data_IF_545034182694
#
_entry.id   IF_545034182694
#
_cell.length_a   1.000
_cell.length_b   1.000
_cell.length_c   1.000
_cell.angle_alpha   90.00
_cell.angle_beta   90.00
_cell.angle_gamma   90.00
#
_symmetry.space_group_name_H-M   'P 1'
#
loop_
_entity.id
_entity.type
_entity.pdbx_description
1 polymer ?
#
# COMPACT_ATOMS: atom_id res chain seq x y z
N UNK A 1 -8.47 6.21 -15.46
CA UNK A 1 -7.23 7.16 -15.05
C UNK A 1 -7.53 8.08 -13.80
N UNK A 2 -9.01 8.55 -14.00
CA UNK A 2 -9.56 9.32 -12.44
C UNK A 2 -9.56 8.54 -11.31
N UNK A 3 -9.89 7.14 -11.39
CA UNK A 3 -10.17 6.67 -9.98
C UNK A 3 -8.21 6.34 -9.49
N UNK A 4 -7.43 6.21 -10.64
CA UNK A 4 -5.98 6.21 -10.19
C UNK A 4 -5.41 7.33 -9.68
N UNK A 5 -6.12 8.52 -9.95
CA UNK A 5 -5.27 9.99 -9.77
C UNK A 5 -6.02 10.63 -8.07
N UNK A 6 -7.53 9.87 -7.93
CA UNK A 6 -7.95 9.87 -6.58
C UNK A 6 -7.17 8.88 -5.68
N UNK A 7 -6.97 7.80 -6.14
CA UNK A 7 -5.93 6.90 -4.93
C UNK A 7 -4.74 7.41 -4.56
N UNK A 8 -3.89 8.20 -5.56
CA UNK A 8 -2.62 8.71 -5.37
C UNK A 8 -2.95 10.06 -4.11
N UNK A 9 -3.89 10.94 -4.63
CA UNK A 9 -3.79 12.11 -3.58
C UNK A 9 -4.41 11.51 -2.46
N UNK A 10 -5.14 10.39 -2.19
CA UNK A 10 -5.68 9.45 -0.68
C UNK A 10 -4.48 9.76 -0.51
N UNK A 11 -3.27 7.86 -0.77
CA UNK A 11 -2.01 7.68 -0.60
C UNK A 11 -1.22 8.80 -0.09
N UNK A 12 -0.90 10.13 -0.89
CA UNK A 12 -0.11 11.08 -0.42
C UNK A 12 -0.58 12.01 0.73
N UNK A 13 -1.81 12.27 0.83
CA UNK A 13 -2.20 12.56 2.32
C UNK A 13 -2.35 12.02 3.69
N UNK A 14 -2.70 10.82 3.13
CA UNK A 14 -2.47 9.65 4.22
C UNK A 14 -0.92 9.27 4.53
N UNK A 15 -0.27 9.31 3.69
CA UNK A 15 1.69 9.31 4.06
C UNK A 15 2.13 10.21 5.09
N UNK A 16 1.44 12.07 4.48
CA UNK A 16 2.12 13.35 5.13
C UNK A 16 1.45 13.20 7.00
N UNK A 17 -0.17 12.59 6.79
CA UNK A 17 -0.48 12.82 8.20
C UNK A 17 0.72 11.33 9.07
N UNK A 18 1.01 10.95 8.13
CA UNK A 18 1.81 9.86 9.02
C UNK A 18 3.11 10.47 9.77
N UNK A 19 3.73 11.28 8.24
CA UNK A 19 5.24 12.04 9.02
C UNK A 19 4.74 13.10 10.18
N UNK A 20 2.96 13.78 10.08
CA UNK A 20 3.09 15.08 10.86
C UNK A 20 2.62 13.72 12.44
N UNK A 21 2.04 12.67 12.56
CA UNK A 21 2.19 12.25 13.73
C UNK A 21 2.84 11.49 14.33
N UNK A 22 4.73 11.72 13.43
CA UNK A 22 5.85 10.96 13.29
C UNK A 22 6.70 11.69 14.64
N UNK A 23 6.41 12.79 14.66
CA UNK A 23 7.05 13.59 15.71
C UNK A 23 7.05 13.91 17.12
N UNK A 24 5.30 12.93 17.25
CA UNK A 24 4.99 12.37 18.64
C UNK A 24 4.83 10.81 19.32
N UNK A 25 4.58 9.96 18.06
CA UNK A 25 4.64 8.85 18.14
C UNK A 25 4.30 7.93 16.44
N UNK A 26 5.38 7.24 16.35
CA UNK A 26 4.85 6.94 14.74
C UNK A 26 3.60 5.77 15.09
N UNK A 27 4.04 5.12 16.44
CA UNK A 27 3.45 4.18 16.79
C UNK A 27 1.99 3.98 17.62
N UNK A 28 0.85 4.55 16.85
CA UNK A 28 -0.59 4.98 16.94
C UNK A 28 -1.35 4.06 16.40
N UNK A 29 -2.54 4.08 16.99
CA UNK A 29 -3.38 3.26 16.02
C UNK A 29 -4.51 3.81 14.96
N UNK A 30 -3.96 5.11 14.84
CA UNK A 30 -4.58 5.83 13.80
C UNK A 30 -3.37 5.92 12.37
N UNK A 31 -2.59 5.54 12.90
CA UNK A 31 -1.55 4.70 11.71
C UNK A 31 -1.27 3.53 11.24
N UNK A 32 -1.71 2.70 12.02
CA UNK A 32 -2.18 1.68 11.49
C UNK A 32 -2.89 1.55 10.23
N UNK A 33 -4.01 2.57 11.05
CA UNK A 33 -5.50 2.30 9.88
C UNK A 33 -4.63 3.15 8.72
N UNK A 34 -3.81 4.19 8.58
CA UNK A 34 -3.38 5.08 7.40
C UNK A 34 -2.69 3.77 6.67
N UNK A 35 -1.43 3.18 7.20
CA UNK A 35 -1.01 1.85 6.54
C UNK A 35 -1.77 1.02 5.32
N UNK A 36 -2.87 0.68 6.79
CA UNK A 36 -4.07 -0.17 5.90
C UNK A 36 -4.65 0.19 4.76
N UNK A 37 -5.26 1.11 4.68
CA UNK A 37 -5.63 2.01 3.51
C UNK A 37 -4.62 2.07 2.61
N UNK A 38 -3.26 3.11 2.68
CA UNK A 38 -2.26 2.82 1.74
C UNK A 38 -2.27 1.65 0.86
N UNK A 39 -2.02 0.32 1.90
CA UNK A 39 -2.03 -0.81 1.45
C UNK A 39 -3.16 -1.56 0.43
N UNK A 40 -4.39 -1.16 0.64
CA UNK A 40 -5.38 -1.59 0.12
C UNK A 40 -5.50 -0.87 -1.15
N UNK A 41 -5.57 0.73 -1.01
CA UNK A 41 -5.31 1.62 -2.24
C UNK A 41 -4.44 0.94 -3.35
N UNK A 42 -3.25 0.58 -2.81
CA UNK A 42 -2.04 -0.36 -3.93
C UNK A 42 -2.32 -0.98 -4.24
N UNK A 43 -3.27 -2.10 -3.81
CA UNK A 43 -2.79 -3.46 -4.13
C UNK A 43 -5.08 -3.31 -4.83
N UNK A 44 -5.31 -2.27 -4.62
CA UNK A 44 -6.15 -1.96 -5.83
C UNK A 44 -6.00 -1.34 -7.23
N UNK A 45 -4.65 -0.38 -7.05
CA UNK A 45 -4.04 0.05 -8.01
C UNK A 45 -3.43 -1.05 -8.82
N UNK A 46 -2.58 -1.96 -8.44
CA UNK A 46 -2.22 -3.46 -8.65
C UNK A 46 -3.25 -4.04 -10.09
N UNK A 47 -4.28 -4.70 -9.05
CA UNK A 47 -5.77 -4.78 -10.21
C UNK A 47 -5.83 -4.17 -11.09
N UNK A 48 -6.16 -2.82 -11.22
CA UNK A 48 -6.43 -2.08 -12.17
C UNK A 48 -5.14 -1.76 -13.09
N UNK A 49 -4.21 -2.38 -12.86
CA UNK A 49 -2.94 -2.40 -14.55
C UNK A 49 -3.16 -2.98 -14.68
N UNK A 50 -3.09 -4.27 -13.90
CA UNK A 50 -3.24 -5.64 -14.08
C UNK A 50 -3.93 -6.42 -15.41
N UNK A 51 -5.30 -5.44 -15.41
CA UNK A 51 -6.83 -5.73 -16.04
C UNK A 51 -6.73 -4.50 -16.96
N UNK A 52 -5.69 -4.07 -16.79
CA UNK A 52 -5.59 -2.32 -17.92
C UNK A 52 -5.12 -3.18 -19.10
N UNK A 53 -4.04 -3.77 -19.19
CA UNK A 53 -3.08 -4.78 -19.60
C UNK A 53 -3.71 -5.44 -20.75
N UNK A 54 -4.77 -5.98 -20.56
CA UNK A 54 -5.71 -6.88 -21.07
C UNK A 54 -5.63 -6.55 -22.55
N UNK A 55 -5.41 -7.25 -23.40
CA UNK A 55 -6.03 -7.24 -25.06
C UNK A 55 -5.27 -5.82 -25.15
N UNK A 56 -4.26 -5.42 -24.94
CA UNK A 56 -3.47 -4.57 -24.63
C UNK A 56 -1.77 -4.72 -25.70
N UNK A 57 -1.82 -4.66 -27.08
CA UNK A 57 -0.71 -4.91 -27.64
C UNK A 57 0.22 -3.65 -27.69
N UNK A 58 1.15 -3.80 -27.12
CA UNK A 58 2.34 -2.90 -27.05
C UNK A 58 2.24 -1.77 -26.00
N UNK A 59 1.68 -1.64 -25.20
CA UNK A 59 1.72 -0.61 -24.00
C UNK A 59 3.15 -1.41 -22.60
N UNK A 60 4.10 -0.57 -22.56
CA UNK A 60 4.90 -0.76 -21.40
C UNK A 60 5.59 -1.71 -21.39
N UNK A 61 6.58 -2.01 -20.32
CA UNK A 61 7.74 -2.99 -20.66
C UNK A 61 7.27 -4.23 -19.57
N UNK A 62 6.98 -5.22 -20.48
CA UNK A 62 6.08 -6.43 -19.92
C UNK A 62 7.61 -7.55 -19.36
N UNK A 63 6.89 -8.23 -18.07
CA UNK A 63 8.02 -8.86 -17.19
C UNK A 63 7.39 -10.13 -17.51
N UNK A 64 6.32 -10.54 -17.27
CA UNK A 64 5.90 -11.82 -17.10
C UNK A 64 5.22 -11.97 -18.37
N UNK A 65 4.70 -12.63 -19.20
CA UNK A 65 3.76 -12.96 -20.12
C UNK A 65 2.96 -14.60 -19.76
N UNK A 66 2.15 -14.50 -19.13
CA UNK A 66 1.49 -15.35 -18.71
C UNK A 66 0.14 -16.15 -19.83
N UNK A 67 0.30 -15.83 -20.77
CA UNK A 67 -0.67 -15.77 -22.13
C UNK A 67 -2.04 -15.43 -22.36
N UNK A 68 -2.68 -15.81 -22.84
CA UNK A 68 -3.75 -15.68 -23.25
C UNK A 68 -4.00 -13.93 -23.41
N UNK A 69 -3.48 -13.12 -23.43
CA UNK A 69 -3.42 -11.73 -23.53
C UNK A 69 -2.66 -11.03 -22.15
N UNK A 70 -2.90 -11.66 -20.81
CA UNK A 70 -2.27 -11.47 -19.83
C UNK A 70 -0.71 -11.01 -19.44
N UNK A 71 -0.56 -9.61 -19.15
CA UNK A 71 0.98 -9.61 -18.82
C UNK A 71 1.05 -8.66 -17.71
N UNK A 72 2.21 -9.22 -17.05
CA UNK A 72 2.38 -8.60 -15.20
C UNK A 72 3.29 -7.44 -16.63
N UNK A 73 3.64 -6.35 -15.75
CA UNK A 73 3.93 -5.13 -15.95
C UNK A 73 4.52 -4.98 -14.69
N UNK A 74 6.34 -4.18 -15.14
CA UNK A 74 6.38 -3.96 -14.13
C UNK A 74 6.04 -2.85 -12.79
N UNK A 75 5.20 -2.04 -12.96
CA UNK A 75 4.13 -1.55 -12.06
C UNK A 75 3.08 -2.22 -11.45
N UNK A 76 2.62 -3.49 -11.83
CA UNK A 76 1.85 -4.46 -11.03
C UNK A 76 2.47 -4.73 -10.09
N UNK A 77 4.17 -5.33 -10.25
CA UNK A 77 4.86 -5.52 -9.32
C UNK A 77 4.90 -4.77 -8.35
N UNK A 78 5.56 -3.56 -8.59
CA UNK A 78 5.82 -2.78 -7.92
C UNK A 78 4.67 -2.20 -6.46
N UNK A 79 3.43 -2.17 -6.98
CA UNK A 79 2.26 -2.05 -6.98
C UNK A 79 1.85 -2.70 -5.32
N UNK A 80 2.04 -3.74 -6.03
CA UNK A 80 1.79 -5.02 -5.25
C UNK A 80 2.56 -5.85 -3.98
N UNK A 81 3.96 -5.27 -4.01
CA UNK A 81 5.15 -5.75 -3.28
C UNK A 81 4.80 -4.63 -2.31
N UNK A 82 4.42 -2.94 -2.45
CA UNK A 82 4.17 -1.88 -2.21
C UNK A 82 3.27 -2.01 -0.91
N UNK A 83 2.03 -2.88 -1.76
CA UNK A 83 0.83 -2.83 -0.34
C UNK A 83 1.45 -3.75 0.62
N UNK A 84 2.02 -4.67 0.07
CA UNK A 84 2.50 -5.78 1.13
C UNK A 84 2.62 -5.35 2.17
N UNK A 85 4.22 -4.45 1.63
CA UNK A 85 5.15 -3.75 3.09
C UNK A 85 3.75 -2.74 3.31
N UNK A 86 3.09 -2.15 3.32
CA UNK A 86 1.88 -1.26 3.69
C UNK A 86 1.40 -1.97 4.78
N UNK A 87 0.55 -3.23 4.63
CA UNK A 87 0.67 -4.55 5.55
C UNK A 87 1.21 -4.56 6.31
N UNK A 88 3.00 -4.66 6.15
CA UNK A 88 3.95 -5.58 7.15
C UNK A 88 3.90 -4.51 7.91
N UNK A 89 3.85 -2.79 7.62
CA UNK A 89 4.34 -2.16 8.73
C UNK A 89 3.06 -2.13 9.91
N UNK A 90 1.95 -1.92 8.94
CA UNK A 90 0.97 -1.71 10.11
C UNK A 90 0.54 -3.09 10.77
N UNK A 91 1.19 -3.87 10.56
CA UNK A 91 0.69 -5.30 11.65
C UNK A 91 1.99 -5.03 12.50
N UNK A 92 3.09 -4.69 11.87
CA UNK A 92 4.37 -4.43 12.95
C UNK A 92 3.90 -3.08 13.96
N UNK A 93 2.98 -2.36 13.79
CA UNK A 93 3.00 -0.98 14.27
C UNK A 93 1.95 -1.77 15.41
N UNK A 94 0.95 -2.50 14.84
CA UNK A 94 -0.18 -2.70 16.10
C UNK A 94 0.57 -3.53 17.26
N UNK A 95 1.82 -4.81 16.75
CA UNK A 95 2.40 -5.08 17.69
C UNK A 95 3.24 -4.35 18.74
N UNK A 96 3.98 -3.03 18.41
CA UNK A 96 4.79 -2.33 18.80
C UNK A 96 3.53 -1.48 19.77
N UNK A 97 2.71 -1.30 19.39
CA UNK A 97 1.34 -0.63 20.37
C UNK A 97 1.17 -1.73 21.51
N UNK A 98 1.29 -2.64 21.34
CA UNK A 98 0.25 -3.89 21.87
C UNK A 98 1.54 -3.83 23.49
N UNK A 99 2.65 -4.14 23.17
CA UNK A 99 3.92 -3.84 24.00
C UNK A 99 3.71 -2.87 24.40
N UNK A 100 3.89 -1.78 24.46
CA UNK A 100 3.94 -0.43 25.02
C UNK A 100 2.83 -0.74 25.65
N UNK A 101 1.81 -0.60 25.53
CA UNK A 101 0.33 -0.50 26.22
C UNK A 101 0.38 -1.80 27.68
N UNK A 102 1.28 -3.21 27.29
CA UNK A 102 1.50 -4.03 28.30
C UNK A 102 2.34 -3.58 29.38
N UNK A 103 3.41 -3.05 28.47
CA UNK A 103 4.59 -2.62 29.89
C UNK A 103 4.12 -1.21 30.33
N UNK A 104 3.21 -0.21 30.05
CA UNK A 104 2.81 0.82 30.80
C UNK A 104 1.62 0.93 31.94
N UNK A 105 1.31 -0.82 32.05
CA UNK A 105 0.33 -1.68 33.08
C UNK A 105 0.67 -2.27 33.50
N UNK A 106 2.05 -2.21 33.54
CA UNK A 106 3.35 -3.62 35.27
C UNK A 106 3.81 -1.91 35.68
N UNK A 107 3.88 -0.80 35.39
CA UNK A 107 4.71 -0.12 36.73
C UNK A 107 3.61 0.48 37.34
#
# INVERSE_FOLDING_TARGET
MFILGVSYFIIIKSLIEVLGSSEYSLFVKENVKRFRIIGYLLLLNSLIEFISTFGTTGKGMRFLDLGFGFYFTVPVFVYFITSLMSFVIADGFVKAIKIKEDNDLTI
#
